data_IF_924695800852
#
_entry.id   IF_924695800852
#
_cell.length_a   1.000
_cell.length_b   1.000
_cell.length_c   1.000
_cell.angle_alpha   90.00
_cell.angle_beta   90.00
_cell.angle_gamma   90.00
#
_symmetry.space_group_name_H-M   'P 1'
#
loop_
_entity.id
_entity.type
_entity.pdbx_description
1 polymer ?
#
# COMPACT_ATOMS: atom_id res chain seq x y z
N UNK A 1 -2.92 1.55 9.67
CA UNK A 1 -3.71 1.04 9.56
C UNK A 1 -4.17 0.68 8.50
N UNK A 2 -4.65 -0.64 7.66
CA UNK A 2 -4.23 -0.51 5.91
C UNK A 2 -2.87 -1.21 5.41
N UNK A 3 -1.94 -1.02 6.12
CA UNK A 3 -0.54 -1.37 5.08
C UNK A 3 -0.58 -2.77 5.10
N UNK A 4 -0.41 -3.15 3.52
CA UNK A 4 -0.11 -4.28 3.04
C UNK A 4 0.68 -4.94 3.47
N UNK A 5 0.92 -6.57 3.48
CA UNK A 5 2.11 -7.40 4.51
C UNK A 5 2.40 -7.12 5.89
N UNK A 6 2.21 -5.65 6.66
CA UNK A 6 1.95 -5.52 7.65
C UNK A 6 1.89 -6.15 9.01
N UNK A 7 0.43 -6.92 8.87
CA UNK A 7 -0.70 -7.66 9.71
C UNK A 7 0.71 -8.66 10.33
N UNK A 8 1.30 -9.80 9.40
CA UNK A 8 1.76 -10.81 9.98
C UNK A 8 3.28 -10.62 9.15
N UNK A 9 3.57 -10.24 7.84
CA UNK A 9 4.54 -10.55 7.29
C UNK A 9 5.60 -9.89 7.55
N UNK A 10 5.76 -8.56 7.65
CA UNK A 10 6.83 -7.46 7.19
C UNK A 10 7.22 -7.73 9.00
N UNK A 11 9.15 -7.36 8.46
CA UNK A 11 9.72 -7.18 9.25
C UNK A 11 10.49 -6.11 9.98
N UNK A 12 9.84 -5.19 8.62
CA UNK A 12 10.62 -3.69 8.69
C UNK A 12 9.24 -3.10 7.94
N UNK A 13 9.42 -1.47 7.88
CA UNK A 13 8.38 -0.92 7.19
C UNK A 13 8.92 0.41 7.28
N UNK A 14 8.82 1.15 6.16
CA UNK A 14 8.50 2.63 6.14
C UNK A 14 7.36 3.68 6.92
N UNK A 15 7.23 4.26 7.98
CA UNK A 15 6.38 4.70 8.89
C UNK A 15 6.91 5.97 8.87
N UNK A 16 5.37 6.95 8.60
CA UNK A 16 5.49 8.14 7.88
C UNK A 16 4.79 9.13 9.06
N UNK A 17 6.08 9.74 9.81
CA UNK A 17 5.57 10.31 11.05
C UNK A 17 5.89 12.10 10.68
N UNK A 18 5.73 12.73 11.76
CA UNK A 18 5.34 13.77 12.25
C UNK A 18 7.29 14.18 12.69
N UNK A 19 8.09 14.99 12.12
CA UNK A 19 9.15 14.93 12.59
C UNK A 19 9.20 15.84 13.36
N UNK A 20 9.64 15.70 14.58
CA UNK A 20 9.52 16.96 15.71
C UNK A 20 11.38 16.68 16.33
N UNK A 21 11.88 18.31 16.22
CA UNK A 21 13.24 18.65 16.69
C UNK A 21 13.11 19.93 17.73
N UNK A 22 14.27 20.13 18.38
CA UNK A 22 13.85 20.99 19.24
C UNK A 22 12.14 21.57 20.22
N UNK A 23 11.55 22.54 19.68
CA UNK A 23 10.53 22.78 20.00
C UNK A 23 9.64 22.45 18.82
N UNK A 24 10.13 22.61 17.60
CA UNK A 24 9.61 22.50 16.11
C UNK A 24 9.35 21.37 15.45
N UNK A 25 7.96 21.33 15.05
CA UNK A 25 7.42 20.49 13.73
C UNK A 25 7.86 20.47 12.47
N UNK A 26 8.29 19.67 11.77
CA UNK A 26 9.04 19.97 10.40
C UNK A 26 8.43 19.10 9.05
N UNK A 27 6.81 18.43 9.88
CA UNK A 27 5.84 17.66 9.20
C UNK A 27 6.32 16.47 8.96
N UNK A 28 5.50 15.66 8.01
CA UNK A 28 5.57 14.44 7.50
C UNK A 28 7.04 13.98 6.92
N UNK A 29 7.88 12.88 7.58
CA UNK A 29 8.72 12.16 6.93
C UNK A 29 8.40 10.66 6.92
N UNK A 30 9.57 10.27 6.12
CA UNK A 30 9.72 8.92 6.28
C UNK A 30 10.85 8.01 6.58
N UNK A 31 10.63 7.01 8.13
CA UNK A 31 11.55 6.36 8.70
C UNK A 31 11.46 4.75 8.55
N UNK A 32 12.73 4.48 8.47
CA UNK A 32 13.24 2.70 8.47
C UNK A 32 12.29 2.22 10.34
N UNK A 33 11.67 1.69 10.45
CA UNK A 33 11.35 0.85 11.47
C UNK A 33 11.86 -0.49 11.82
N UNK A 34 12.16 -1.01 12.42
CA UNK A 34 12.04 -2.60 12.82
C UNK A 34 11.08 -3.08 13.69
N UNK A 35 10.21 -3.85 12.70
CA UNK A 35 8.72 -4.39 13.88
C UNK A 35 9.25 -5.70 14.55
N UNK A 36 9.72 -6.45 14.13
CA UNK A 36 10.03 -7.95 14.46
C UNK A 36 11.20 -8.22 14.42
N UNK A 37 11.15 -9.15 15.42
CA UNK A 37 13.05 -9.96 15.38
C UNK A 37 12.96 -10.50 14.39
N UNK A 38 14.27 -10.77 13.75
CA UNK A 38 15.01 -11.43 12.14
C UNK A 38 14.65 -13.04 13.09
N UNK A 39 15.50 -13.23 14.14
CA UNK A 39 15.27 -14.89 14.58
C UNK A 39 14.02 -15.57 14.77
N UNK A 40 13.26 -14.81 15.16
CA UNK A 40 11.96 -15.51 16.07
C UNK A 40 10.85 -15.02 15.59
N UNK A 41 10.65 -13.85 14.66
CA UNK A 41 9.50 -12.85 13.77
C UNK A 41 8.66 -12.22 15.49
N UNK A 42 9.28 -12.29 16.57
CA UNK A 42 8.23 -11.83 17.66
C UNK A 42 8.52 -10.20 17.53
N UNK A 43 7.23 -9.38 17.67
CA UNK A 43 6.88 -7.97 17.48
C UNK A 43 7.89 -7.64 18.48
N UNK A 44 8.89 -6.43 18.26
CA UNK A 44 9.99 -5.39 19.04
C UNK A 44 9.02 -4.76 20.12
N UNK A 45 10.03 -4.51 21.09
CA UNK A 45 9.59 -3.65 22.34
C UNK A 45 8.85 -2.35 21.60
N UNK A 46 7.87 -2.48 22.74
CA UNK A 46 7.04 -0.85 22.34
C UNK A 46 6.05 -0.93 20.65
N UNK A 47 5.90 -2.48 20.28
CA UNK A 47 5.13 -2.82 19.15
C UNK A 47 4.05 -3.31 19.36
N UNK A 48 2.72 -2.33 19.25
CA UNK A 48 1.91 -3.48 18.59
C UNK A 48 1.13 -3.36 17.51
N UNK A 49 1.46 -4.51 16.72
CA UNK A 49 1.28 -5.38 15.63
C UNK A 49 0.11 -6.10 14.75
N UNK A 50 -0.85 -6.12 14.18
CA UNK A 50 -1.79 -7.18 14.13
C UNK A 50 -2.63 -7.22 12.13
N UNK A 51 -3.03 -8.49 12.12
CA UNK A 51 -3.87 -7.84 11.16
C UNK A 51 -5.38 -7.11 11.09
N UNK A 52 -6.29 -6.47 10.55
CA UNK A 52 -7.21 -5.82 10.94
C UNK A 52 -8.27 -6.73 10.50
N UNK A 53 -8.60 -7.70 9.91
CA UNK A 53 -9.32 -8.55 9.87
C UNK A 53 -9.85 -8.77 8.33
N UNK A 54 -11.15 -9.07 8.58
CA UNK A 54 -11.96 -9.55 6.82
C UNK A 54 -12.00 -8.55 6.24
N UNK A 55 -12.13 -8.80 4.51
CA UNK A 55 -11.98 -7.45 3.76
C UNK A 55 -13.45 -8.20 3.01
N UNK A 56 -13.84 -7.28 2.15
CA UNK A 56 -14.78 -7.12 1.40
C UNK A 56 -14.32 -8.47 -0.16
N UNK A 57 -15.27 -9.56 -0.69
CA UNK A 57 -15.09 -10.19 -1.34
C UNK A 57 -14.25 -11.37 -0.66
N UNK A 58 -14.89 -12.70 -1.56
CA UNK A 58 -14.30 -14.11 -1.09
C UNK A 58 -13.37 -14.51 -2.01
N UNK A 59 -12.12 -14.69 -0.94
CA UNK A 59 -11.11 -14.63 -1.24
C UNK A 59 -10.46 -13.09 -1.37
N UNK A 60 -10.51 -12.89 -3.16
CA UNK A 60 -9.74 -11.52 -3.27
C UNK A 60 -8.51 -10.88 -2.33
N UNK A 61 -8.78 -10.33 -1.07
CA UNK A 61 -7.82 -9.19 -0.70
C UNK A 61 -7.37 -10.00 0.76
N UNK A 62 -8.67 -11.13 1.15
CA UNK A 62 -8.36 -11.54 2.75
C UNK A 62 -7.11 -12.53 2.07
N UNK A 63 -6.28 -12.84 1.51
CA UNK A 63 -4.80 -13.39 1.28
C UNK A 63 -4.15 -12.09 1.73
N UNK A 64 -4.40 -10.95 1.76
CA UNK A 64 -3.27 -10.14 1.94
C UNK A 64 -3.74 -9.69 3.55
N UNK A 65 -2.41 -9.82 4.22
CA UNK A 65 -2.27 -9.36 5.75
C UNK A 65 -2.45 -7.99 5.96
N UNK A 66 -3.73 -6.88 5.68
CA UNK A 66 -3.18 -5.63 5.80
C UNK A 66 -3.52 -5.63 7.19
N UNK A 67 -2.71 -4.82 8.01
CA UNK A 67 -2.19 -4.65 8.93
C UNK A 67 -2.61 -2.94 9.99
N UNK A 68 -2.75 -3.29 10.98
CA UNK A 68 -2.52 -2.47 11.99
C UNK A 68 -1.15 -1.98 13.15
N UNK A 69 -0.85 -0.98 13.08
CA UNK A 69 0.85 -0.53 13.77
C UNK A 69 0.52 0.59 15.03
N UNK A 70 1.21 0.35 16.21
CA UNK A 70 0.95 1.01 17.26
C UNK A 70 2.26 0.77 17.34
N UNK A 71 3.08 2.10 18.02
CA UNK A 71 4.28 2.74 18.67
C UNK A 71 3.92 3.08 19.85
N UNK A 72 4.69 2.51 20.97
CA UNK A 72 4.97 2.86 22.30
C UNK A 72 6.50 3.25 22.54
N UNK A 73 6.67 4.63 22.45
CA UNK A 73 8.08 5.19 22.70
C UNK A 73 9.27 4.73 21.58
N UNK A 74 8.81 3.58 20.78
CA UNK A 74 10.00 3.05 20.22
C UNK A 74 11.21 3.80 19.40
N UNK A 75 12.64 3.86 19.72
CA UNK A 75 13.53 4.36 19.41
C UNK A 75 14.12 3.54 18.05
N UNK A 76 14.26 4.27 17.65
CA UNK A 76 15.46 4.45 16.10
C UNK A 76 16.74 5.02 16.30
N UNK A 77 18.12 4.62 15.80
CA UNK A 77 19.17 5.31 14.95
C UNK A 77 19.00 6.52 13.85
N UNK A 78 18.76 7.63 14.14
CA UNK A 78 18.98 8.97 13.69
C UNK A 78 18.87 8.21 11.84
N UNK A 79 19.66 7.89 11.70
CA UNK A 79 19.84 7.47 10.41
C UNK A 79 19.18 6.47 9.52
N UNK A 80 17.90 6.17 10.54
CA UNK A 80 16.66 5.45 9.78
C UNK A 80 15.91 6.02 9.26
N UNK A 81 16.42 7.12 9.39
CA UNK A 81 15.37 8.64 8.88
C UNK A 81 15.81 9.12 7.33
N UNK A 82 14.71 8.47 6.22
CA UNK A 82 14.91 8.64 4.88
C UNK A 82 15.57 9.85 4.70
N UNK A 83 16.53 10.55 4.67
CA UNK A 83 17.39 11.78 4.32
C UNK A 83 17.45 12.29 3.10
N UNK A 84 17.15 11.61 2.09
CA UNK A 84 17.47 12.49 0.68
C UNK A 84 17.37 13.90 0.26
N UNK A 85 16.12 14.63 0.60
CA UNK A 85 15.25 15.44 0.65
C UNK A 85 15.57 16.18 1.79
N UNK A 86 15.44 15.95 3.23
CA UNK A 86 15.72 16.86 4.18
C UNK A 86 16.48 16.18 4.90
N UNK A 87 17.32 17.00 6.24
CA UNK A 87 18.01 15.80 6.69
C UNK A 87 17.58 16.57 8.54
N UNK A 88 18.33 15.55 9.12
CA UNK A 88 18.59 15.99 10.58
C UNK A 88 20.08 16.28 11.08
N UNK A 89 21.04 16.87 11.58
CA UNK A 89 22.18 16.80 12.12
C UNK A 89 21.98 15.91 13.44
N UNK A 90 23.88 15.70 14.00
CA UNK A 90 23.97 14.65 15.02
C UNK A 90 23.39 15.64 16.28
N UNK A 91 23.46 17.12 15.92
CA UNK A 91 23.05 18.52 16.85
C UNK A 91 21.32 18.27 16.51
N UNK A 92 20.76 17.68 16.12
CA UNK A 92 18.99 18.16 15.76
C UNK A 92 18.42 19.46 15.19
N UNK A 93 20.01 19.69 14.28
CA UNK A 93 18.99 20.80 13.81
C UNK A 93 18.65 20.01 12.01
N UNK A 94 17.25 20.59 12.09
CA UNK A 94 16.97 20.35 10.73
C UNK A 94 17.46 21.17 9.45
N UNK A 95 17.65 20.54 8.31
CA UNK A 95 18.51 21.20 7.21
C UNK A 95 17.91 20.48 5.96
N UNK A 96 16.93 21.41 4.91
CA UNK A 96 17.22 20.97 3.82
C UNK A 96 18.14 20.68 3.06
N UNK A 97 18.17 19.53 2.20
CA UNK A 97 18.47 19.28 1.25
C UNK A 97 19.10 20.48 0.06
N UNK A 98 19.85 20.35 -0.94
CA UNK A 98 20.14 20.87 -2.29
C UNK A 98 19.28 20.12 -3.70
N UNK A 99 18.42 18.66 -2.88
CA UNK A 99 17.63 18.16 -3.70
C UNK A 99 16.08 18.27 -4.11
N UNK A 100 15.88 19.11 -5.56
CA UNK A 100 14.58 19.33 -5.60
C UNK A 100 13.52 18.38 -5.00
N UNK A 101 12.77 18.59 -4.38
CA UNK A 101 11.47 18.12 -3.56
C UNK A 101 10.58 17.22 -4.55
N UNK A 102 10.58 17.98 -5.72
CA UNK A 102 9.92 17.96 -7.24
C UNK A 102 10.59 16.68 -7.30
N UNK A 103 11.46 15.57 -7.05
CA UNK A 103 11.97 14.18 -8.01
C UNK A 103 11.13 13.57 -6.90
N UNK A 104 10.51 14.15 -6.10
CA UNK A 104 9.69 13.07 -5.46
C UNK A 104 8.13 12.64 -5.64
N UNK A 105 8.04 13.64 -6.73
CA UNK A 105 6.71 13.62 -7.31
C UNK A 105 6.48 12.66 -8.25
N UNK A 106 7.74 12.31 -9.14
CA UNK A 106 8.41 11.01 -9.98
C UNK A 106 7.41 9.50 -9.63
N UNK A 107 7.49 9.21 -8.22
CA UNK A 107 7.13 7.96 -7.53
C UNK A 107 5.43 8.17 -8.01
N UNK A 108 4.86 9.11 -7.78
CA UNK A 108 3.24 9.48 -7.83
C UNK A 108 2.93 9.42 -9.37
N UNK A 109 3.60 9.77 -10.39
CA UNK A 109 3.54 9.37 -11.45
C UNK A 109 3.47 8.22 -11.90
N UNK A 110 4.40 7.40 -11.66
CA UNK A 110 4.91 6.15 -11.74
C UNK A 110 3.93 5.18 -11.39
N UNK A 111 3.23 5.31 -10.07
CA UNK A 111 2.41 4.81 -9.24
C UNK A 111 1.14 4.65 -10.04
N UNK A 112 0.44 6.53 -10.37
CA UNK A 112 -0.50 6.17 -11.11
C UNK A 112 -0.40 5.60 -12.36
N UNK A 113 0.64 5.94 -13.14
CA UNK A 113 0.30 5.35 -14.69
C UNK A 113 0.24 3.81 -14.33
N UNK A 114 1.05 2.67 -13.70
CA UNK A 114 0.27 1.61 -13.24
C UNK A 114 -1.11 1.23 -13.20
N UNK A 115 -1.61 2.25 -12.23
CA UNK A 115 -3.00 2.39 -11.99
C UNK A 115 -3.82 2.16 -12.91
N UNK A 116 -3.52 3.01 -14.06
CA UNK A 116 -4.36 3.26 -15.19
C UNK A 116 -3.87 1.73 -16.17
N UNK A 117 -3.04 1.03 -16.01
CA UNK A 117 -2.48 0.12 -17.01
C UNK A 117 -3.47 -1.05 -16.27
N UNK A 118 -3.44 -0.99 -14.33
CA UNK A 118 -4.21 -2.47 -14.27
C UNK A 118 -5.80 -2.18 -14.12
N UNK A 119 -6.40 -0.86 -14.45
CA UNK A 119 -7.75 -0.97 -14.87
C UNK A 119 -8.01 -1.18 -16.37
N UNK A 120 -7.33 -1.32 -17.06
CA UNK A 120 -7.37 -1.95 -18.25
C UNK A 120 -7.20 -3.26 -18.44
N UNK A 121 -6.04 -3.95 -17.81
CA UNK A 121 -6.33 -5.65 -17.43
C UNK A 121 -7.41 -6.01 -16.82
N UNK A 122 -7.87 -5.61 -15.77
CA UNK A 122 -9.03 -5.58 -14.90
C UNK A 122 -10.47 -5.44 -16.19
N UNK A 123 -10.47 -4.66 -16.52
CA UNK A 123 -11.81 -4.46 -17.25
C UNK A 123 -11.40 -5.07 -18.61
N UNK A 124 -10.50 -5.76 -19.51
CA UNK A 124 -10.14 -6.41 -20.57
C UNK A 124 -10.96 -8.27 -19.94
N UNK A 125 -10.19 -8.61 -19.02
CA UNK A 125 -11.08 -9.85 -17.87
C UNK A 125 -12.70 -10.15 -18.20
N UNK A 126 -13.11 -8.30 -17.21
CA UNK A 126 -14.25 -8.71 -17.03
C UNK A 126 -15.11 -8.72 -18.37
N UNK A 127 -14.45 -7.79 -19.61
CA UNK A 127 -15.57 -7.87 -20.72
C UNK A 127 -15.36 -9.12 -21.55
N UNK A 128 -14.03 -9.85 -21.24
CA UNK A 128 -13.57 -10.66 -22.13
C UNK A 128 -14.76 -12.13 -21.44
N UNK A 129 -14.94 -12.35 -20.71
CA UNK A 129 -16.10 -13.02 -19.88
C UNK A 129 -17.87 -12.96 -20.71
N UNK A 130 -17.99 -11.15 -19.98
CA UNK A 130 -19.27 -10.85 -20.85
C UNK A 130 -19.08 -11.27 -22.11
N UNK A 131 -18.53 -11.22 -22.97
CA UNK A 131 -18.53 -11.07 -24.32
C UNK A 131 -18.65 -12.72 -25.17
N UNK A 132 -17.88 -13.45 -23.85
CA UNK A 132 -17.96 -14.43 -24.24
C UNK A 132 -19.39 -15.43 -24.07
N UNK A 133 -19.83 -15.36 -22.86
CA UNK A 133 -20.89 -15.54 -22.58
C UNK A 133 -22.27 -14.97 -23.04
N UNK A 134 -22.49 -13.96 -23.53
CA UNK A 134 -23.45 -13.11 -24.43
C UNK A 134 -23.29 -14.03 -26.01
N UNK A 135 -22.29 -13.81 -26.30
CA UNK A 135 -22.09 -14.90 -27.53
C UNK A 135 -22.59 -17.02 -27.70
N UNK A 136 -22.73 -16.75 -26.29
CA UNK A 136 -23.62 -18.17 -26.25
C UNK A 136 -24.89 -18.59 -25.32
N UNK A 137 -25.34 -17.15 -24.74
CA UNK A 137 -26.12 -16.79 -23.99
C UNK A 137 -27.63 -16.63 -24.91
N UNK A 138 -28.67 -17.55 -24.90
CA UNK A 138 -29.66 -16.93 -25.89
C UNK A 138 -31.32 -17.03 -24.69
N UNK A 139 -31.65 -15.95 -24.93
CA UNK A 139 -33.06 -15.59 -24.19
C UNK A 139 -33.52 -14.71 -24.90
N UNK A 140 -34.86 -14.90 -25.17
CA UNK A 140 -36.19 -14.48 -25.90
C UNK A 140 -36.27 -14.47 -27.47
N UNK A 141 -36.87 -13.63 -28.25
CA UNK A 141 -36.94 -13.47 -29.63
C UNK A 141 -36.47 -14.75 -30.22
N UNK A 142 -37.39 -15.74 -30.41
CA UNK A 142 -37.81 -16.55 -31.40
C UNK A 142 -38.40 -16.16 -32.18
N UNK A 143 -37.32 -16.60 -33.55
CA UNK A 143 -37.97 -16.10 -35.09
C UNK A 143 -38.82 -17.45 -35.30
N UNK A 144 -40.01 -17.45 -35.48
CA UNK A 144 -40.28 -18.70 -36.55
C UNK A 144 -40.51 -19.97 -35.90
N UNK A 145 -40.28 -19.85 -34.26
CA UNK A 145 -40.07 -21.37 -33.54
C UNK A 145 -38.69 -21.95 -33.61
N UNK A 146 -37.55 -21.10 -33.90
CA UNK A 146 -36.58 -21.06 -34.05
C UNK A 146 -35.65 -21.18 -32.44
N UNK A 147 -34.62 -21.31 -32.26
CA UNK A 147 -33.73 -20.93 -31.81
C UNK A 147 -33.59 -19.63 -30.98
N UNK A 148 -33.70 -19.20 -29.73
CA UNK A 148 -33.98 -18.11 -28.81
C UNK A 148 -32.77 -17.08 -29.47
N UNK A 149 -32.98 -15.62 -29.35
CA UNK A 149 -31.92 -14.87 -30.24
C UNK A 149 -30.46 -15.01 -28.61
N UNK A 150 -29.59 -14.67 -29.26
CA UNK A 150 -28.22 -14.32 -28.68
C UNK A 150 -27.63 -13.35 -28.22
N UNK A 151 -27.63 -13.19 -26.63
CA UNK A 151 -27.85 -11.62 -25.95
C UNK A 151 -26.48 -11.43 -25.03
#
# INVERSE_FOLDING_TARGET
WWPGGLGKVSTHAVVYARLITGAQDHGVHGFIVQLRSLDDHSPLPGITVGDIGMKFGSGAYNSMDNGLLRFDHVRIPRNQMLMRVSQVTREGKFVQSDVPRQLVYGTMVYVRQTIVSDASCALARAVCIATRYSAVRRQFGSQNGGPETQV
#
